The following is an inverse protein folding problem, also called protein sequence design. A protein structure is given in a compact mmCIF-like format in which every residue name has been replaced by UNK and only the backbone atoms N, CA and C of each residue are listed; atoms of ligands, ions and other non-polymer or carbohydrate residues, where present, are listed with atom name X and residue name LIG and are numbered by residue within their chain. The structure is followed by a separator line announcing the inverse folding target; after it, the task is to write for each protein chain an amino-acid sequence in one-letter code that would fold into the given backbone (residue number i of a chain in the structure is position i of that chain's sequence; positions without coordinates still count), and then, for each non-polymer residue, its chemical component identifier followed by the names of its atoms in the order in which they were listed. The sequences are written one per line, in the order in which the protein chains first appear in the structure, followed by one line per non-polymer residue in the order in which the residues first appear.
data_IF_460099184097
#
_entry.id   IF_460099184097
#
_cell.length_a   1.000
_cell.length_b   1.000
_cell.length_c   1.000
_cell.angle_alpha   90.00
_cell.angle_beta   90.00
_cell.angle_gamma   90.00
#
_symmetry.space_group_name_H-M   'P 1'
#
loop_
_entity.id
_entity.type
_entity.pdbx_description
1 polymer ?
#
# COMPACT_ATOMS: atom_id res chain seq x y z
N UNK A 1 2.85 -25.78 -16.68
CA UNK A 1 3.57 -26.56 -15.70
C UNK A 1 4.88 -24.97 -15.75
N UNK A 2 4.22 -23.65 -15.08
CA UNK A 2 4.82 -22.48 -15.18
C UNK A 2 4.18 -21.43 -14.15
N UNK A 3 3.03 -21.62 -13.55
CA UNK A 3 1.95 -21.11 -12.89
C UNK A 3 2.19 -21.23 -11.12
N UNK A 4 2.45 -22.33 -10.88
CA UNK A 4 2.71 -23.10 -9.43
C UNK A 4 3.69 -22.40 -8.81
N UNK A 5 4.81 -21.71 -9.96
CA UNK A 5 5.99 -20.90 -8.85
C UNK A 5 5.92 -20.21 -8.52
N UNK A 6 5.18 -19.12 -9.36
CA UNK A 6 4.77 -17.73 -8.84
C UNK A 6 4.27 -16.97 -7.69
N UNK A 7 3.43 -18.42 -7.54
CA UNK A 7 2.43 -17.63 -6.38
C UNK A 7 2.70 -18.40 -4.90
N UNK A 8 3.56 -19.00 -4.90
CA UNK A 8 4.47 -19.59 -3.70
C UNK A 8 5.53 -18.59 -3.08
N UNK A 9 6.20 -17.63 -4.11
CA UNK A 9 6.93 -16.46 -3.60
C UNK A 9 6.13 -14.93 -2.83
N UNK A 10 5.05 -15.33 -4.06
CA UNK A 10 4.26 -14.06 -3.13
C UNK A 10 3.79 -14.39 -1.64
N UNK A 11 3.61 -15.33 -1.24
CA UNK A 11 2.64 -15.75 -0.17
C UNK A 11 3.80 -16.25 1.17
N UNK A 12 5.00 -16.76 0.35
CA UNK A 12 6.23 -16.92 1.37
C UNK A 12 6.79 -15.25 1.49
N UNK A 13 6.88 -14.47 1.02
CA UNK A 13 7.22 -13.19 0.89
C UNK A 13 6.12 -12.54 1.84
N UNK A 14 5.02 -12.60 1.63
CA UNK A 14 4.09 -12.27 2.68
C UNK A 14 4.05 -12.63 4.28
N UNK A 15 4.28 -14.32 4.37
CA UNK A 15 4.95 -14.97 5.27
C UNK A 15 5.99 -14.87 6.17
N UNK A 16 7.21 -14.26 5.06
CA UNK A 16 8.38 -13.89 5.57
C UNK A 16 8.45 -12.26 6.53
N UNK A 17 7.64 -11.47 6.27
CA UNK A 17 7.04 -10.33 6.80
C UNK A 17 6.15 -10.43 8.00
N UNK A 18 5.48 -11.40 8.08
CA UNK A 18 4.68 -10.61 8.84
C UNK A 18 4.81 -11.90 10.09
N UNK A 19 5.75 -12.88 9.87
CA UNK A 19 6.08 -13.77 11.10
C UNK A 19 7.68 -13.29 11.43
N UNK A 20 7.55 -12.44 13.13
CA UNK A 20 8.88 -12.46 13.46
C UNK A 20 8.86 -14.12 13.92
N UNK A 21 10.18 -14.50 13.43
CA UNK A 21 11.13 -16.02 13.55
C UNK A 21 10.58 -16.95 12.72
N UNK A 22 11.12 -17.48 11.50
CA UNK A 22 10.61 -18.75 10.67
C UNK A 22 11.09 -20.14 11.07
N UNK A 23 12.16 -20.19 11.87
CA UNK A 23 12.85 -21.40 12.59
C UNK A 23 12.28 -21.67 13.88
N UNK A 24 10.95 -20.94 14.59
CA UNK A 24 10.68 -21.70 15.82
C UNK A 24 9.64 -22.14 15.64
N UNK A 25 10.26 -23.94 15.64
CA UNK A 25 10.16 -25.39 15.88
C UNK A 25 8.32 -25.34 16.70
N UNK A 26 7.80 -25.25 16.98
CA UNK A 26 6.40 -25.64 17.50
C UNK A 26 6.63 -27.36 18.01
N UNK A 27 7.33 -28.01 18.17
CA UNK A 27 7.18 -28.99 19.02
C UNK A 27 7.00 -28.56 20.68
N UNK A 28 5.78 -28.42 20.39
CA UNK A 28 4.95 -28.38 21.90
C UNK A 28 4.14 -29.50 21.23
N UNK A 29 4.61 -30.94 22.03
CA UNK A 29 4.01 -31.66 22.22
C UNK A 29 2.41 -31.34 22.93
N UNK A 30 1.20 -31.05 21.99
CA UNK A 30 0.08 -30.53 22.65
C UNK A 30 -0.29 -31.45 23.98
N UNK A 31 0.35 -30.93 25.37
CA UNK A 31 -0.19 -31.90 26.62
C UNK A 31 -1.97 -31.73 26.29
N UNK A 32 -2.65 -32.39 26.31
CA UNK A 32 -4.04 -32.45 26.21
C UNK A 32 -4.90 -31.96 27.35
N UNK A 33 -4.09 -30.85 28.25
CA UNK A 33 -4.70 -29.87 28.96
C UNK A 33 -3.89 -28.51 28.37
N UNK A 34 -3.69 -28.07 27.29
CA UNK A 34 -3.08 -26.82 26.89
C UNK A 34 -4.46 -25.74 27.12
N UNK A 35 -5.00 -25.55 28.39
CA UNK A 35 -5.75 -24.30 28.28
C UNK A 35 -5.92 -23.80 26.99
N UNK A 36 -6.70 -24.01 25.99
CA UNK A 36 -6.85 -22.59 24.87
C UNK A 36 -7.34 -21.16 26.04
N UNK A 37 -6.32 -20.67 25.12
CA UNK A 37 -6.71 -18.91 26.37
C UNK A 37 -8.63 -18.85 26.09
N UNK A 38 -9.29 -19.30 26.95
CA UNK A 38 -10.77 -19.55 27.38
C UNK A 38 -11.03 -17.79 27.57
N UNK A 39 -10.95 -17.24 26.37
CA UNK A 39 -11.62 -15.75 26.28
C UNK A 39 -11.76 -16.73 24.42
N UNK A 40 -13.02 -17.29 24.36
CA UNK A 40 -13.62 -17.57 23.11
C UNK A 40 -13.86 -16.25 22.64
N UNK A 41 -13.64 -15.46 21.84
CA UNK A 41 -14.17 -13.89 21.26
C UNK A 41 -15.78 -14.29 21.34
N UNK A 42 -16.40 -13.75 21.97
CA UNK A 42 -17.86 -13.82 21.65
C UNK A 42 -18.52 -13.37 20.33
N UNK A 43 -19.84 -13.34 19.73
CA UNK A 43 -19.58 -12.31 18.51
C UNK A 43 -20.08 -11.13 18.71
N UNK A 44 -20.09 -10.44 20.02
CA UNK A 44 -19.61 -9.44 20.33
C UNK A 44 -18.25 -8.24 20.04
N UNK A 45 -17.43 -9.31 20.53
CA UNK A 45 -16.19 -8.96 20.64
C UNK A 45 -15.71 -8.66 18.51
N UNK A 46 -16.05 -10.32 18.12
CA UNK A 46 -16.01 -10.14 17.04
C UNK A 46 -16.18 -9.17 16.08
N UNK A 47 -17.80 -8.84 16.00
CA UNK A 47 -18.08 -7.63 15.68
C UNK A 47 -17.43 -6.19 16.22
N UNK A 48 -17.25 -5.85 17.17
CA UNK A 48 -16.41 -4.61 17.56
C UNK A 48 -14.97 -4.53 16.79
N UNK A 49 -14.44 -6.10 16.84
CA UNK A 49 -12.68 -6.07 16.14
C UNK A 49 -13.14 -5.80 14.80
N UNK A 50 -14.16 -6.32 14.32
CA UNK A 50 -14.51 -6.50 12.43
C UNK A 50 -14.67 -4.41 12.41
N UNK A 51 -15.36 -3.63 13.49
CA UNK A 51 -15.51 -2.16 12.99
C UNK A 51 -14.48 -1.67 13.64
N UNK A 52 -13.32 -1.74 14.44
CA UNK A 52 -11.83 -1.42 15.02
C UNK A 52 -10.88 -1.78 13.20
N UNK A 53 -11.14 -2.96 12.87
CA UNK A 53 -10.32 -2.92 11.85
C UNK A 53 -10.52 -2.34 10.33
N UNK A 54 -12.12 -2.07 10.04
CA UNK A 54 -12.88 -1.53 9.05
C UNK A 54 -12.21 0.16 9.73
N UNK A 55 -12.42 0.73 10.86
CA UNK A 55 -12.23 2.08 11.12
C UNK A 55 -10.36 2.47 10.53
N UNK A 56 -9.57 1.53 10.88
CA UNK A 56 -8.36 1.52 10.38
C UNK A 56 -7.93 1.17 8.91
N UNK A 57 -8.85 0.57 8.40
CA UNK A 57 -8.79 0.66 6.91
C UNK A 57 -9.18 1.99 6.07
N UNK A 58 -10.15 2.95 6.69
CA UNK A 58 -10.13 4.67 6.60
C UNK A 58 -9.37 5.34 6.77
N UNK A 59 -8.79 5.13 7.47
CA UNK A 59 -7.58 5.87 8.47
C UNK A 59 -6.58 5.73 7.74
N UNK A 60 -6.55 4.54 7.29
CA UNK A 60 -5.32 4.45 5.70
C UNK A 60 -5.48 5.17 4.66
N UNK A 61 -6.93 4.85 4.42
CA UNK A 61 -7.36 5.58 3.22
C UNK A 61 -7.60 7.07 3.07
N UNK A 62 -7.87 7.51 4.85
CA UNK A 62 -7.79 9.23 4.73
C UNK A 62 -6.56 9.42 4.75
N UNK A 63 -5.18 9.35 5.39
CA UNK A 63 -3.88 9.53 5.32
C UNK A 63 -3.06 9.48 3.80
N UNK A 64 -3.54 8.27 2.82
CA UNK A 64 -3.21 8.38 1.91
C UNK A 64 -3.41 9.37 0.76
N UNK A 65 -4.79 10.11 1.22
CA UNK A 65 -5.74 10.69 0.25
C UNK A 65 -4.74 11.91 0.47
N UNK A 66 -4.33 12.63 2.03
CA UNK A 66 -4.05 13.81 2.55
C UNK A 66 -2.77 13.90 1.50
N UNK A 67 -1.94 12.76 1.71
CA UNK A 67 -0.49 12.93 0.64
C UNK A 67 -0.93 12.99 -0.99
N UNK A 68 -1.78 12.54 -1.22
CA UNK A 68 -2.47 12.64 -2.85
C UNK A 68 -2.69 13.80 -2.93
N UNK A 69 -3.57 14.75 -2.03
CA UNK A 69 -3.94 15.97 -2.24
C UNK A 69 -2.61 17.28 -2.35
N UNK A 70 -1.56 16.39 -1.02
CA UNK A 70 -0.28 17.70 -0.87
C UNK A 70 0.31 17.39 -1.98
N UNK A 71 0.69 16.44 -2.95
CA UNK A 71 1.51 16.31 -3.67
C UNK A 71 0.92 17.13 -5.26
N UNK A 72 -0.84 16.87 -5.10
CA UNK A 72 -1.47 17.38 -6.62
C UNK A 72 -1.66 18.76 -6.73
N UNK A 73 -1.69 19.78 -5.19
CA UNK A 73 -1.27 21.16 -5.05
C UNK A 73 0.09 21.77 -5.34
N UNK A 74 1.20 20.66 -5.05
CA UNK A 74 2.56 20.85 -5.14
C UNK A 74 2.86 20.94 -6.79
N UNK A 75 2.48 19.52 -7.56
CA UNK A 75 2.65 19.69 -8.73
C UNK A 75 1.62 20.88 -9.70
N UNK A 76 0.66 21.60 -9.10
CA UNK A 76 -0.07 22.54 -9.47
C UNK A 76 0.68 23.94 -9.44
N UNK A 77 1.29 24.17 -7.94
CA UNK A 77 1.81 25.26 -8.30
C UNK A 77 3.59 24.97 -8.93
N UNK A 78 4.10 23.94 -8.80
CA UNK A 78 4.94 23.61 -9.81
C UNK A 78 5.27 24.07 -11.29
N UNK A 79 4.05 23.22 -12.09
CA UNK A 79 3.14 23.20 -13.09
C UNK A 79 3.17 24.98 -13.97
N UNK A 80 2.36 25.42 -12.79
CA UNK A 80 1.59 26.71 -13.39
C UNK A 80 2.53 27.57 -13.18
N UNK A 81 3.65 28.32 -12.45
CA UNK A 81 4.64 28.92 -12.15
C UNK A 81 5.75 28.56 -13.35
N UNK A 82 6.50 30.22 -13.37
CA UNK A 82 7.81 29.92 -14.24
C UNK A 82 8.98 28.79 -13.97
N UNK A 83 8.65 28.35 -12.85
CA UNK A 83 9.43 27.22 -12.58
C UNK A 83 9.90 26.27 -13.64
N UNK A 84 8.38 25.75 -13.91
CA UNK A 84 8.82 24.69 -15.13
C UNK A 84 9.66 25.45 -16.65
N UNK A 85 9.69 26.12 -16.57
CA UNK A 85 10.35 26.64 -17.82
C UNK A 85 11.70 27.03 -17.41
N UNK A 86 12.07 27.37 -16.46
CA UNK A 86 13.40 27.59 -15.47
C UNK A 86 13.97 26.07 -15.63
N UNK A 87 13.12 24.95 -14.92
CA UNK A 87 13.75 23.88 -15.19
C UNK A 87 14.20 22.95 -16.47
N UNK A 88 13.55 23.34 -17.89
CA UNK A 88 13.56 22.83 -18.99
C UNK A 88 14.69 23.21 -19.41
N UNK A 89 14.97 25.09 -19.42
CA UNK A 89 15.98 25.95 -20.12
C UNK A 89 17.22 25.66 -19.39
N UNK A 90 17.24 25.61 -18.01
CA UNK A 90 18.96 25.70 -17.09
C UNK A 90 19.18 24.17 -17.10
N UNK A 91 18.69 23.30 -17.36
CA UNK A 91 18.92 22.04 -16.85
C UNK A 91 18.25 21.23 -17.90
N UNK A 92 17.40 20.77 -18.41
CA UNK A 92 16.94 19.23 -19.54
C UNK A 92 17.21 20.12 -20.90
N UNK A 93 17.00 21.04 -21.71
CA UNK A 93 17.48 21.55 -22.64
C UNK A 93 18.46 21.52 -22.98
N UNK A 94 19.53 22.03 -22.04
CA UNK A 94 21.35 21.58 -21.88
C UNK A 94 21.63 19.74 -22.59
N UNK A 95 21.14 19.25 -20.94
CA UNK A 95 21.29 17.57 -21.14
C UNK A 95 20.74 17.27 -22.88
N UNK A 96 19.73 17.11 -23.15
CA UNK A 96 19.29 17.03 -24.52
C UNK A 96 20.14 17.47 -25.89
N UNK A 97 20.45 18.69 -25.66
CA UNK A 97 21.39 18.78 -26.52
C UNK A 97 22.44 18.41 -26.43
N UNK A 98 23.07 18.05 -25.37
CA UNK A 98 24.96 17.20 -25.04
C UNK A 98 24.33 15.69 -25.98
N UNK A 99 22.89 15.18 -25.94
CA UNK A 99 22.60 13.88 -26.58
C UNK A 99 22.46 14.16 -28.02
N UNK A 100 21.65 14.66 -28.52
CA UNK A 100 21.36 15.04 -29.62
C UNK A 100 22.69 15.70 -30.80
N UNK A 101 23.44 16.57 -30.43
CA UNK A 101 24.21 17.08 -30.78
C UNK A 101 25.68 17.33 -30.52
N UNK A 102 25.99 16.32 -29.52
CA UNK A 102 27.34 16.24 -28.96
C UNK A 102 28.14 17.43 -28.16
N UNK A 103 26.73 18.91 -27.60
CA UNK A 103 27.13 20.30 -27.21
C UNK A 103 27.46 19.37 -25.67
N UNK A 104 28.85 20.45 -25.73
CA UNK A 104 29.79 20.52 -24.04
C UNK A 104 28.66 21.08 -23.19
N UNK A 105 28.48 20.31 -21.46
CA UNK A 105 27.71 21.18 -20.85
C UNK A 105 28.59 20.58 -19.50
N UNK A 106 27.99 21.54 -18.60
CA UNK A 106 28.77 21.84 -17.34
C UNK A 106 28.55 20.43 -16.79
N UNK A 107 29.69 19.71 -15.56
CA UNK A 107 29.21 18.89 -15.07
C UNK A 107 28.35 19.08 -14.00
N UNK A 108 28.13 20.54 -13.36
CA UNK A 108 26.80 20.58 -12.58
C UNK A 108 25.58 20.97 -13.12
N UNK A 109 25.48 20.75 -14.16
CA UNK A 109 24.37 21.03 -14.67
C UNK A 109 23.69 19.54 -14.96
N UNK A 110 24.54 18.47 -15.31
CA UNK A 110 24.64 17.27 -15.27
C UNK A 110 24.00 16.62 -13.82
N UNK A 111 24.38 17.01 -12.89
CA UNK A 111 24.51 16.33 -12.04
C UNK A 111 22.85 17.10 -11.29
N UNK A 112 22.59 18.56 -11.60
CA UNK A 112 21.24 19.03 -11.28
C UNK A 112 20.38 18.53 -12.24
N UNK A 113 20.43 18.04 -13.25
CA UNK A 113 19.02 17.41 -14.55
C UNK A 113 19.53 15.90 -13.84
N UNK A 114 19.97 14.93 -13.00
CA UNK A 114 19.74 13.43 -12.62
C UNK A 114 19.47 13.87 -10.69
N UNK A 115 19.64 14.87 -10.49
CA UNK A 115 18.68 15.02 -9.11
C UNK A 115 17.44 15.20 -9.44
N UNK A 116 16.83 16.32 -10.49
CA UNK A 116 16.05 16.13 -11.15
C UNK A 116 14.68 14.91 -11.56
N UNK A 117 15.61 14.14 -11.88
CA UNK A 117 15.10 12.90 -12.30
C UNK A 117 14.82 11.58 -11.32
N UNK A 118 15.64 11.91 -10.08
CA UNK A 118 15.67 10.82 -9.07
C UNK A 118 14.10 11.41 -8.42
N UNK A 119 14.43 12.72 -8.43
CA UNK A 119 13.28 13.84 -7.47
C UNK A 119 11.80 13.13 -8.27
N UNK A 120 11.95 13.70 -9.62
CA UNK A 120 10.48 13.44 -10.13
C UNK A 120 10.00 12.17 -10.19
N UNK A 121 11.31 10.51 -10.39
CA UNK A 121 11.09 9.14 -9.94
C UNK A 121 10.43 8.86 -8.76
N UNK A 122 10.89 9.28 -7.46
CA UNK A 122 10.11 9.32 -5.97
C UNK A 122 9.01 10.06 -5.93
N UNK A 123 8.76 10.54 -6.69
CA UNK A 123 7.77 11.20 -6.01
C UNK A 123 6.27 10.76 -7.21
N UNK A 124 6.50 10.12 -8.06
CA UNK A 124 5.89 8.85 -9.16
C UNK A 124 5.89 7.37 -8.22
N UNK A 125 6.87 7.28 -7.91
CA UNK A 125 6.82 5.79 -7.44
C UNK A 125 5.87 6.22 -5.74
N UNK A 126 5.69 7.46 -5.01
CA UNK A 126 5.01 7.81 -3.95
C UNK A 126 3.54 7.64 -4.56
N UNK A 127 2.92 8.32 -5.94
CA UNK A 127 1.34 8.35 -6.17
C UNK A 127 1.77 7.12 -6.37
N UNK A 128 1.99 6.28 -7.06
CA UNK A 128 1.20 4.68 -7.47
C UNK A 128 1.33 4.03 -5.68
N UNK A 129 2.30 4.14 -4.97
CA UNK A 129 1.88 3.96 -3.63
C UNK A 129 0.95 3.98 -2.75
N UNK A 130 0.53 5.49 -3.43
CA UNK A 130 -0.61 5.84 -2.34
C UNK A 130 -1.79 5.52 -3.09
N UNK A 131 -1.47 5.37 -4.34
CA UNK A 131 -3.24 4.54 -5.29
C UNK A 131 -3.42 3.37 -4.79
N UNK A 132 -2.11 2.32 -5.00
CA UNK A 132 -2.30 1.09 -4.35
C UNK A 132 -2.24 0.68 -3.07
N UNK A 133 -2.36 1.64 -1.91
CA UNK A 133 -2.60 1.64 -0.47
C UNK A 133 -4.43 2.08 -0.54
N UNK A 134 -4.41 2.59 -1.62
CA UNK A 134 -6.36 3.02 -1.90
C UNK A 134 -7.33 1.87 -2.24
N UNK A 135 -6.64 1.30 -3.30
CA UNK A 135 -7.02 0.23 -4.36
C UNK A 135 -7.86 -0.86 -3.74
N UNK A 136 -8.83 -1.20 -3.63
CA UNK A 136 -9.85 -1.78 -2.65
C UNK A 136 -8.88 -3.39 -3.69
N UNK A 137 -8.30 -4.20 -2.62
CA UNK A 137 -8.05 -6.06 -2.70
C UNK A 137 -9.51 -6.40 -2.69
N UNK A 138 -10.10 -6.67 -3.21
CA UNK A 138 -11.17 -7.51 -3.71
C UNK A 138 -11.51 -9.24 -3.69
N UNK A 139 -10.79 -9.71 -4.14
CA UNK A 139 -10.10 -10.84 -4.56
C UNK A 139 -9.38 -11.81 -3.36
N UNK A 140 -10.74 -12.12 -2.33
CA UNK A 140 -11.07 -13.24 -1.52
C UNK A 140 -10.22 -14.45 -2.44
N UNK A 141 -10.51 -14.79 -3.25
CA UNK A 141 -10.14 -16.22 -3.84
C UNK A 141 -8.33 -16.21 -3.44
N UNK A 142 -7.62 -15.16 -3.94
CA UNK A 142 -6.56 -14.97 -3.11
C UNK A 142 -6.26 -15.07 -1.39
N UNK A 143 -7.46 -15.10 -0.62
CA UNK A 143 -7.31 -15.32 0.96
C UNK A 143 -7.92 -16.80 1.35
N UNK A 144 -8.50 -16.99 0.11
CA UNK A 144 -9.21 -18.46 1.02
C UNK A 144 -8.93 -19.22 1.43
N UNK A 145 -8.90 -19.58 2.52
CA UNK A 145 -8.26 -20.99 3.14
C UNK A 145 -9.16 -22.06 3.42
N UNK A 146 -8.37 -23.21 3.71
CA UNK A 146 -9.80 -24.28 4.06
C UNK A 146 -10.48 -24.12 5.49
N UNK A 147 -11.95 -24.00 5.47
CA UNK A 147 -12.79 -23.61 6.84
C UNK A 147 -13.15 -22.09 7.07
N UNK A 148 -12.69 -21.18 6.06
CA UNK A 148 -13.61 -20.09 5.63
C UNK A 148 -15.02 -20.00 5.02
N UNK A 149 -15.96 -19.47 5.68
CA UNK A 149 -16.85 -19.24 5.28
C UNK A 149 -17.46 -18.23 4.21
N UNK A 150 -17.30 -18.51 2.75
CA UNK A 150 -17.02 -17.77 1.51
C UNK A 150 -18.17 -17.09 1.08
N UNK A 151 -19.79 -17.36 1.70
CA UNK A 151 -20.48 -16.79 1.35
C UNK A 151 -21.24 -16.05 2.69
N UNK A 152 -20.66 -14.84 3.03
CA UNK A 152 -21.16 -13.92 3.89
C UNK A 152 -22.12 -12.97 4.02
N UNK A 153 -22.78 -12.95 5.32
CA UNK A 153 -24.14 -12.24 5.37
C UNK A 153 -23.52 -10.99 5.54
N UNK A 154 -21.63 -10.69 5.93
CA UNK A 154 -22.15 -9.40 6.34
C UNK A 154 -21.49 -8.33 5.04
N UNK A 155 -20.40 -9.28 4.55
CA UNK A 155 -20.07 -8.55 3.56
C UNK A 155 -20.83 -7.97 2.23
N UNK A 156 -20.54 -7.02 1.87
CA UNK A 156 -21.76 -5.83 1.41
C UNK A 156 -21.70 -6.38 -0.24
N UNK A 157 -20.62 -6.77 -0.91
CA UNK A 157 -20.55 -7.49 -2.22
C UNK A 157 -21.16 -8.79 -2.16
N UNK A 158 -21.05 -9.89 -1.19
CA UNK A 158 -21.82 -11.20 -0.95
C UNK A 158 -23.37 -10.62 -0.52
N UNK A 159 -23.68 -9.85 0.03
CA UNK A 159 -25.09 -9.66 0.24
C UNK A 159 -25.95 -9.03 -1.31
N UNK A 160 -25.00 -8.11 -1.85
CA UNK A 160 -25.58 -7.55 -3.11
C UNK A 160 -25.63 -8.42 -4.14
N UNK A 161 -25.09 -9.70 -4.22
CA UNK A 161 -24.98 -10.66 -5.08
C UNK A 161 -26.34 -11.74 -4.62
N UNK A 162 -26.37 -11.39 -3.48
CA UNK A 162 -28.15 -12.74 -2.97
C UNK A 162 -29.53 -11.74 -3.65
N UNK A 163 -30.96 -12.42 -3.84
CA UNK A 163 -31.82 -11.89 -3.91
C UNK A 163 -32.51 -11.59 -2.85
N UNK A 164 -33.02 -10.76 -1.70
CA UNK A 164 -33.94 -10.35 -0.73
C UNK A 164 -34.51 -11.49 0.08
N UNK A 165 -35.06 -12.19 -0.73
CA UNK A 165 -35.61 -13.37 0.11
C UNK A 165 -34.67 -14.38 0.40
N UNK A 166 -33.26 -14.78 -0.34
CA UNK A 166 -32.27 -15.76 -0.53
C UNK A 166 -31.65 -15.03 0.78
N UNK A 167 -31.34 -13.45 0.74
CA UNK A 167 -30.33 -13.16 2.08
C UNK A 167 -31.84 -13.50 3.54
N UNK A 168 -32.56 -13.36 4.10
CA UNK A 168 -33.60 -13.45 5.23
C UNK A 168 -33.51 -14.96 4.86
N UNK A 169 -33.70 -15.91 4.14
CA UNK A 169 -33.98 -17.20 4.75
C UNK A 169 -32.31 -18.09 4.49
N UNK A 170 -31.34 -17.38 4.43
CA UNK A 170 -30.16 -18.00 4.92
C UNK A 170 -29.28 -18.48 6.12
N UNK A 171 -29.24 -19.88 6.73
CA UNK A 171 -28.86 -20.08 7.80
C UNK A 171 -27.05 -20.31 7.87
N UNK A 172 -26.83 -18.86 7.87
CA UNK A 172 -25.04 -18.83 7.86
C UNK A 172 -24.57 -19.15 9.35
N UNK A 173 -23.83 -19.71 9.74
CA UNK A 173 -22.61 -19.90 10.71
C UNK A 173 -21.77 -18.53 11.28
N UNK A 174 -22.88 -17.48 11.72
CA UNK A 174 -22.97 -16.31 12.41
C UNK A 174 -21.10 -16.24 12.68
N UNK A 175 -21.09 -17.09 13.72
CA UNK A 175 -19.94 -16.91 14.27
C UNK A 175 -18.45 -17.24 13.04
N UNK A 176 -18.52 -18.16 12.41
CA UNK A 176 -17.46 -18.54 11.67
C UNK A 176 -17.21 -17.36 10.34
N UNK A 177 -18.40 -17.14 10.26
CA UNK A 177 -19.02 -15.49 9.00
C UNK A 177 -17.99 -14.66 9.82
N UNK A 178 -18.44 -13.98 11.28
CA UNK A 178 -17.52 -13.15 11.70
C UNK A 178 -16.54 -13.00 11.94
N UNK A 179 -15.69 -14.05 12.48
CA UNK A 179 -13.69 -14.95 11.71
C UNK A 179 -13.72 -14.75 10.74
N UNK A 180 -14.13 -15.01 9.33
CA UNK A 180 -13.55 -15.01 8.08
C UNK A 180 -13.26 -13.49 7.86
N UNK A 181 -14.71 -12.07 8.03
CA UNK A 181 -14.43 -11.25 7.62
C UNK A 181 -13.94 -10.13 8.75
N UNK A 182 -13.27 -10.64 10.16
CA UNK A 182 -11.96 -10.46 10.65
C UNK A 182 -11.02 -10.68 10.04
N UNK A 183 -10.70 -11.80 9.86
CA UNK A 183 -9.49 -12.13 9.18
C UNK A 183 -9.18 -11.38 8.00
N UNK A 184 -10.14 -11.57 6.88
CA UNK A 184 -10.06 -10.69 5.58
C UNK A 184 -9.68 -9.43 5.77
N UNK A 185 -10.41 -8.69 6.43
CA UNK A 185 -10.46 -7.10 6.60
C UNK A 185 -8.83 -6.73 7.23
N UNK A 186 -8.20 -7.80 8.07
CA UNK A 186 -6.98 -7.51 9.28
C UNK A 186 -5.74 -7.52 8.29
N UNK A 187 -5.81 -8.52 6.63
CA UNK A 187 -5.15 -9.35 6.26
C UNK A 187 -5.00 -7.89 5.00
N UNK A 188 -6.79 -7.14 4.85
CA UNK A 188 -6.68 -6.09 3.58
C UNK A 188 -6.11 -5.12 4.49
N UNK A 189 -6.06 -4.49 5.20
CA UNK A 189 -5.84 -3.85 6.22
C UNK A 189 -4.15 -3.63 6.28
N UNK A 190 -3.54 -4.54 6.77
CA UNK A 190 -2.23 -5.29 6.74
C UNK A 190 -1.53 -4.47 4.95
N UNK A 191 -1.85 -4.91 4.27
CA UNK A 191 -1.91 -4.90 2.73
C UNK A 191 -1.73 -3.39 2.41
N UNK A 192 -2.99 -2.78 3.00
CA UNK A 192 -2.93 -1.05 2.80
C UNK A 192 -1.50 -0.28 3.46
N UNK A 193 -1.86 -0.29 4.43
CA UNK A 193 -1.03 0.18 4.93
C UNK A 193 1.11 -0.29 4.78
N UNK A 194 1.12 -1.28 4.14
CA UNK A 194 2.74 -1.65 3.73
C UNK A 194 2.57 -0.94 2.94
N UNK A 195 1.65 -0.86 1.90
CA UNK A 195 1.98 0.18 0.47
C UNK A 195 1.70 1.93 0.99
N UNK A 196 1.18 2.05 1.83
CA UNK A 196 1.19 3.73 2.37
C UNK A 196 2.47 3.87 2.78
N UNK A 197 3.11 2.98 3.89
CA UNK A 197 4.70 3.22 4.36
C UNK A 197 5.31 3.01 3.47
N UNK A 198 5.49 2.30 2.07
CA UNK A 198 6.51 2.44 1.09
C UNK A 198 5.84 4.28 0.55
N UNK A 199 4.54 4.02 0.23
CA UNK A 199 4.83 5.81 -0.24
C UNK A 199 5.17 6.75 0.49
N UNK A 200 5.02 7.07 2.11
CA UNK A 200 5.90 8.16 2.83
C UNK A 200 7.30 8.04 2.80
N UNK A 201 7.46 6.70 2.92
CA UNK A 201 9.14 6.95 2.41
C UNK A 201 9.48 7.68 0.80
N UNK A 202 8.81 7.05 -0.03
CA UNK A 202 9.45 7.72 -1.21
C UNK A 202 9.04 8.86 -0.90
N UNK A 203 7.88 9.46 -0.63
CA UNK A 203 7.72 10.86 -0.53
C UNK A 203 8.54 11.70 0.70
N UNK A 204 9.21 11.13 1.19
CA UNK A 204 10.09 11.78 2.70
C UNK A 204 11.31 11.83 1.35
N UNK A 205 11.87 10.58 1.21
CA UNK A 205 12.82 10.77 0.08
C UNK A 205 13.01 12.27 -1.06
N UNK A 206 11.71 11.87 -1.36
CA UNK A 206 11.51 13.45 -2.55
C UNK A 206 11.31 14.57 -2.10
N UNK A 207 11.54 14.65 -1.01
CA UNK A 207 11.56 15.71 0.01
C UNK A 207 12.83 16.16 0.37
N UNK A 208 14.20 15.22 0.88
CA UNK A 208 15.02 15.33 1.18
C UNK A 208 15.94 15.78 -0.36
N UNK A 209 15.40 15.20 -1.70
CA UNK A 209 15.58 15.33 -2.25
C UNK A 209 15.27 17.08 -2.48
N UNK A 210 14.85 17.15 -2.99
CA UNK A 210 14.19 18.73 -3.32
C UNK A 210 14.78 19.82 -2.56
N UNK A 211 15.41 19.79 -1.30
CA UNK A 211 15.99 20.69 -0.01
C UNK A 211 17.05 20.32 -0.91
N UNK A 212 17.27 19.56 -0.80
CA UNK A 212 19.59 19.48 -1.50
C UNK A 212 19.55 20.13 -2.98
N UNK A 213 18.47 19.96 -3.55
CA UNK A 213 18.07 20.73 -5.41
C UNK A 213 18.30 21.91 -4.64
N UNK A 214 17.61 22.38 -4.29
CA UNK A 214 17.42 23.99 -3.46
C UNK A 214 18.59 24.63 -3.39
N UNK A 215 18.74 23.69 -2.61
CA UNK A 215 20.18 24.45 -1.83
C UNK A 215 21.60 24.54 -2.97
N UNK A 216 21.79 23.81 -3.96
CA UNK A 216 22.17 23.36 -4.78
C UNK A 216 22.05 24.93 -5.88
N UNK A 217 21.12 25.13 -5.80
CA UNK A 217 20.61 26.09 -6.87
C UNK A 217 20.89 27.63 -5.95
N UNK A 218 20.88 27.84 -4.87
CA UNK A 218 21.35 29.07 -4.35
C UNK A 218 22.64 28.93 -4.21
N UNK A 219 23.79 27.63 -3.99
CA UNK A 219 25.15 28.03 -4.28
C UNK A 219 25.30 28.34 -5.77
N UNK A 220 24.78 27.54 -6.79
CA UNK A 220 25.34 28.30 -7.92
C UNK A 220 24.78 29.62 -8.68
N UNK A 221 24.21 30.11 -7.86
CA UNK A 221 23.57 31.31 -7.78
C UNK A 221 24.43 32.41 -7.49
#
# INVERSE_FOLDING_TARGET
MILHIKIKHIVNFYMSFTRQNPNRIHRVIVDEHLRVNEISLTKEDLALTLDRVNMWIGNCDQKASFILAIIGVGLTIICSGDSMKYVWINFVEPVKLMFANNIPVSYMTIVMAFLLLLIALSIILSILQMIYSLRAKTDLVKFSQNGMQTDSMFHYQSIAKRTYKEFCENEVQVLNDLRTQVYVNSVICTSKFSHYKKGVRFFEISIYLLLIFIVFILITK
#
